data_IF_407404034582
#
_entry.id   IF_407404034582
#
_cell.length_a   1.000
_cell.length_b   1.000
_cell.length_c   1.000
_cell.angle_alpha   90.00
_cell.angle_beta   90.00
_cell.angle_gamma   90.00
#
_symmetry.space_group_name_H-M   'P 1'
#
loop_
_entity.id
_entity.type
_entity.pdbx_description
1 polymer ?
#
# COMPACT_ATOMS: atom_id res chain seq x y z
N UNK A 1 67.87 -47.40 11.26
CA UNK A 1 66.13 -47.58 11.08
C UNK A 1 65.42 -46.66 11.92
N UNK A 2 64.46 -45.82 11.50
CA UNK A 2 63.37 -44.89 11.85
C UNK A 2 63.87 -43.80 11.54
N UNK A 3 63.81 -42.86 10.58
CA UNK A 3 63.55 -41.78 9.93
C UNK A 3 62.15 -40.84 10.93
N UNK A 4 61.91 -40.23 12.05
CA UNK A 4 60.83 -39.23 12.48
C UNK A 4 60.16 -38.02 11.31
N UNK A 5 59.56 -38.27 11.09
CA UNK A 5 58.65 -37.39 9.98
C UNK A 5 57.66 -36.62 11.49
N UNK A 6 58.07 -35.01 11.40
CA UNK A 6 56.88 -33.92 12.18
C UNK A 6 55.93 -33.89 11.36
N UNK A 7 54.72 -34.13 11.71
CA UNK A 7 53.56 -33.20 10.89
C UNK A 7 53.06 -32.37 11.64
N UNK A 8 53.23 -30.95 10.96
CA UNK A 8 52.73 -29.76 11.52
C UNK A 8 51.11 -29.52 10.54
N UNK A 9 50.60 -29.56 11.80
CA UNK A 9 49.05 -29.18 11.36
C UNK A 9 48.99 -27.49 11.04
N UNK A 10 48.60 -27.40 9.97
CA UNK A 10 48.11 -25.99 9.69
C UNK A 10 47.04 -25.71 9.92
N UNK A 11 46.02 -25.03 10.34
CA UNK A 11 44.64 -24.30 10.66
C UNK A 11 44.37 -23.41 9.47
N UNK A 12 43.61 -23.72 8.29
CA UNK A 12 43.25 -22.90 7.47
C UNK A 12 42.02 -22.30 7.95
N UNK A 13 41.96 -21.07 8.65
CA UNK A 13 40.43 -20.39 8.78
C UNK A 13 40.04 -20.00 7.50
N UNK A 14 39.00 -20.65 6.84
CA UNK A 14 38.67 -20.08 5.68
C UNK A 14 37.30 -19.08 6.19
N UNK A 15 37.41 -18.00 6.09
CA UNK A 15 36.80 -16.96 6.30
C UNK A 15 35.54 -16.55 4.79
N UNK A 16 34.20 -16.95 5.40
CA UNK A 16 33.38 -17.03 4.20
C UNK A 16 33.11 -15.57 3.95
N UNK A 17 33.19 -14.79 2.60
CA UNK A 17 32.93 -13.65 2.71
C UNK A 17 31.31 -13.86 2.36
N UNK A 18 30.18 -13.45 3.31
CA UNK A 18 29.04 -13.41 2.66
C UNK A 18 28.60 -12.37 2.02
N UNK A 19 28.68 -12.60 0.57
CA UNK A 19 28.04 -11.95 -0.34
C UNK A 19 27.21 -11.53 -0.01
N UNK A 20 26.51 -10.53 0.44
CA UNK A 20 25.37 -9.70 1.43
C UNK A 20 24.56 -9.92 -0.24
N UNK A 21 23.39 -10.58 -0.54
CA UNK A 21 22.22 -10.28 -1.40
C UNK A 21 21.47 -8.89 -1.40
N UNK A 22 22.36 -7.75 -1.78
CA UNK A 22 21.57 -6.65 -1.66
C UNK A 22 19.99 -6.65 -2.26
N UNK A 23 19.28 -7.21 -1.23
CA UNK A 23 17.81 -7.31 -1.09
C UNK A 23 16.99 -5.95 -1.69
N UNK A 24 17.77 -5.04 -2.81
CA UNK A 24 17.03 -4.22 -3.31
C UNK A 24 15.20 -4.25 -3.28
N UNK A 25 14.45 -3.05 -2.87
CA UNK A 25 13.07 -3.58 -2.14
C UNK A 25 12.64 -3.18 -3.56
N UNK A 26 11.78 -4.41 -3.80
CA UNK A 26 11.10 -4.62 -5.01
C UNK A 26 9.98 -3.20 -5.79
N UNK A 27 10.36 -2.46 -5.91
CA UNK A 27 10.21 -0.86 -6.20
C UNK A 27 11.45 -0.09 -6.80
N UNK A 28 12.33 -0.49 -6.80
CA UNK A 28 13.80 0.46 -7.26
C UNK A 28 13.85 1.18 -8.49
N UNK A 29 12.69 0.46 -9.61
CA UNK A 29 12.57 1.06 -10.88
C UNK A 29 11.21 2.39 -10.50
N UNK A 30 10.69 2.51 -9.53
CA UNK A 30 9.46 3.47 -9.34
C UNK A 30 10.20 4.57 -9.61
N UNK A 31 8.90 5.31 -10.81
CA UNK A 31 9.53 6.44 -11.46
C UNK A 31 8.36 7.34 -10.79
N UNK A 32 7.54 6.99 -9.83
CA UNK A 32 5.90 7.95 -9.55
C UNK A 32 6.12 7.16 -7.92
N UNK A 33 6.03 8.51 -7.24
CA UNK A 33 5.59 8.18 -5.10
C UNK A 33 4.41 8.98 -4.96
N UNK A 34 3.90 8.37 -4.26
CA UNK A 34 2.40 8.92 -3.45
C UNK A 34 3.27 8.23 -1.83
N UNK A 35 3.62 9.37 -0.92
CA UNK A 35 4.29 9.43 0.24
C UNK A 35 3.25 9.95 1.01
N UNK A 36 2.81 9.08 2.04
CA UNK A 36 1.95 9.58 3.32
C UNK A 36 2.62 9.69 4.53
N UNK A 37 2.95 10.69 5.21
CA UNK A 37 3.53 10.38 6.87
C UNK A 37 2.13 11.16 7.52
N UNK A 38 2.56 10.62 8.82
CA UNK A 38 1.90 10.45 9.72
C UNK A 38 2.60 10.77 10.70
N UNK A 39 1.97 11.90 11.94
CA UNK A 39 3.05 12.36 13.29
C UNK A 39 3.75 11.08 14.06
N UNK A 40 2.57 9.91 14.31
CA UNK A 40 2.88 8.92 15.19
C UNK A 40 1.92 7.52 14.72
N UNK A 41 2.82 6.57 15.21
CA UNK A 41 1.72 4.67 14.85
C UNK A 41 0.04 5.01 15.09
N UNK A 42 -0.32 5.82 16.10
CA UNK A 42 -1.65 6.00 16.22
C UNK A 42 -2.13 7.10 15.89
N UNK A 43 -1.69 7.79 14.98
CA UNK A 43 -2.39 9.16 14.57
C UNK A 43 -3.07 9.03 13.04
N UNK A 44 -4.09 9.63 13.13
CA UNK A 44 -5.07 9.31 11.95
C UNK A 44 -5.08 10.43 10.95
N UNK A 45 -4.58 11.66 11.02
CA UNK A 45 -4.26 12.60 10.07
C UNK A 45 -2.65 12.49 9.58
N UNK A 46 -2.89 12.83 8.20
CA UNK A 46 -1.71 12.71 7.69
C UNK A 46 -1.58 13.70 6.39
N UNK A 47 -0.28 14.13 6.01
CA UNK A 47 0.09 14.67 4.49
C UNK A 47 0.70 13.95 3.29
N UNK A 48 -0.30 13.62 2.60
CA UNK A 48 0.24 13.19 1.07
C UNK A 48 1.09 14.56 0.41
N UNK A 49 2.40 13.43 0.13
CA UNK A 49 3.68 14.08 -1.10
C UNK A 49 3.06 13.33 -2.13
N UNK A 50 3.27 14.00 -3.69
CA UNK A 50 3.39 13.15 -4.54
C UNK A 50 4.90 14.17 -5.29
N UNK A 51 5.52 12.77 -5.70
CA UNK A 51 6.86 12.78 -6.66
C UNK A 51 6.59 12.19 -7.99
N UNK A 52 7.43 13.00 -8.93
CA UNK A 52 8.35 11.97 -9.84
C UNK A 52 10.02 12.27 -9.73
N UNK A 53 10.27 11.07 -10.19
CA UNK A 53 11.72 10.22 -10.39
C UNK A 53 12.45 10.89 -11.64
N UNK A 54 13.26 11.84 -11.15
CA UNK A 54 14.20 12.28 -12.37
C UNK A 54 15.56 11.69 -12.16
N UNK A 55 16.70 12.34 -13.25
CA UNK A 55 17.91 11.69 -12.97
C UNK A 55 18.92 12.51 -11.60
N UNK A 56 17.90 13.63 -11.19
CA UNK A 56 18.72 14.30 -10.14
C UNK A 56 17.85 13.74 -9.04
N UNK A 57 17.37 12.32 -8.86
CA UNK A 57 16.24 12.31 -7.98
C UNK A 57 14.92 12.69 -7.69
N UNK A 58 14.12 12.15 -6.59
CA UNK A 58 12.86 12.69 -6.49
C UNK A 58 13.28 14.02 -6.86
N UNK A 59 11.57 14.67 -7.28
CA UNK A 59 10.95 16.31 -7.60
C UNK A 59 9.59 16.08 -6.94
N UNK A 60 9.16 17.09 -6.51
CA UNK A 60 7.73 17.18 -6.06
C UNK A 60 7.10 17.69 -7.37
N UNK A 61 6.26 16.57 -7.39
CA UNK A 61 4.90 16.63 -8.37
C UNK A 61 3.89 17.94 -8.04
N UNK A 62 3.58 17.86 -6.86
CA UNK A 62 2.35 18.37 -6.15
C UNK A 62 2.75 19.10 -5.30
N UNK A 63 1.23 20.25 -4.74
CA UNK A 63 1.43 20.79 -3.17
C UNK A 63 0.62 19.30 -2.08
N UNK A 64 1.40 19.52 -1.15
CA UNK A 64 1.00 18.82 -0.19
C UNK A 64 -0.55 18.60 0.11
N UNK A 65 -0.87 17.49 0.15
CA UNK A 65 -2.47 17.54 0.37
C UNK A 65 -2.74 16.79 2.09
N UNK A 66 -4.02 17.49 2.58
CA UNK A 66 -3.69 16.51 3.73
C UNK A 66 -4.84 15.15 3.27
N UNK A 67 -4.77 14.28 4.43
CA UNK A 67 -4.99 13.27 4.31
C UNK A 67 -5.76 12.75 5.87
N UNK A 68 -6.63 11.77 5.70
CA UNK A 68 -7.12 10.76 7.01
C UNK A 68 -6.89 9.05 6.61
N UNK A 69 -6.64 8.25 7.39
CA UNK A 69 -6.34 7.00 7.44
C UNK A 69 -6.99 6.19 8.59
N UNK A 70 -6.72 4.97 8.55
CA UNK A 70 -7.01 4.26 9.35
C UNK A 70 -7.47 4.93 10.73
N UNK A 71 -9.12 4.55 11.67
CA UNK A 71 -8.79 5.76 12.73
C UNK A 71 -8.11 5.28 13.70
N UNK A 72 -7.70 4.17 14.06
CA UNK A 72 -6.49 3.49 14.96
C UNK A 72 -4.77 3.70 14.46
N UNK A 73 -4.65 4.76 13.31
CA UNK A 73 -3.45 5.32 12.94
C UNK A 73 -3.18 3.82 11.84
N UNK A 74 -1.47 3.50 11.80
CA UNK A 74 -1.18 2.53 10.84
C UNK A 74 -0.25 1.13 11.15
N UNK A 75 0.10 -0.01 11.00
CA UNK A 75 0.39 -0.64 11.12
C UNK A 75 1.04 -1.48 9.54
N UNK A 76 2.72 -1.89 10.32
CA UNK A 76 3.36 -2.83 9.14
C UNK A 76 2.48 -3.43 8.46
N UNK A 77 2.27 -3.31 7.45
CA UNK A 77 1.76 -4.53 6.12
C UNK A 77 2.23 -5.62 5.40
N UNK A 78 1.95 -6.18 4.29
CA UNK A 78 2.82 -6.72 3.71
C UNK A 78 2.97 -6.24 1.92
N UNK A 79 3.88 -6.16 1.91
CA UNK A 79 3.98 -5.21 0.56
C UNK A 79 5.02 -4.87 -0.29
N UNK A 80 6.18 -4.10 -0.86
CA UNK A 80 7.31 -4.39 -1.77
C UNK A 80 8.06 -4.33 -0.97
N UNK A 81 8.42 -4.10 0.51
CA UNK A 81 9.64 -4.04 1.31
C UNK A 81 9.74 -5.09 2.56
N UNK A 82 11.16 -5.55 2.45
CA UNK A 82 11.01 -6.51 3.65
C UNK A 82 10.31 -6.24 5.15
N UNK A 83 10.27 -6.94 5.74
CA UNK A 83 9.18 -7.41 7.01
C UNK A 83 10.23 -5.76 8.09
N UNK A 84 9.45 -5.39 8.77
CA UNK A 84 9.72 -4.10 9.94
C UNK A 84 9.82 -4.76 11.00
N UNK A 85 10.04 -3.93 11.80
CA UNK A 85 9.65 -4.49 13.45
C UNK A 85 8.70 -3.42 14.09
N UNK A 86 7.68 -3.63 14.76
CA UNK A 86 6.32 -2.93 15.05
C UNK A 86 5.26 -3.25 14.85
N UNK A 87 4.33 -2.33 14.84
CA UNK A 87 2.98 -3.04 14.89
C UNK A 87 2.49 -3.68 13.55
N UNK A 88 1.93 -4.94 13.53
CA UNK A 88 1.51 -5.30 12.96
C UNK A 88 0.09 -5.39 12.05
N UNK A 89 -0.21 -5.17 10.95
CA UNK A 89 -1.53 -4.89 10.29
C UNK A 89 -2.19 -6.67 10.43
N UNK A 90 -3.69 -6.19 10.91
CA UNK A 90 -4.45 -7.63 10.76
C UNK A 90 -5.71 -7.00 10.23
N UNK A 91 -6.47 -7.96 9.96
CA UNK A 91 -7.98 -7.50 9.59
C UNK A 91 -8.41 -7.10 10.48
N UNK A 92 -9.75 -5.79 10.57
CA UNK A 92 -10.53 -5.10 11.41
C UNK A 92 -9.96 -4.31 12.30
N UNK A 93 -8.64 -4.37 12.57
CA UNK A 93 -7.95 -3.23 13.51
C UNK A 93 -7.77 -2.19 13.48
N UNK A 94 -8.08 -1.48 12.50
CA UNK A 94 -9.10 -0.27 12.39
C UNK A 94 -7.65 0.56 11.84
N UNK A 95 -6.38 0.10 11.54
CA UNK A 95 -4.97 0.74 10.81
C UNK A 95 -4.99 0.33 9.74
N UNK A 96 -3.88 1.70 8.94
CA UNK A 96 -3.89 1.58 7.69
C UNK A 96 -2.32 1.00 7.21
N UNK A 97 -2.47 0.41 6.31
CA UNK A 97 -1.28 -0.46 6.25
C UNK A 97 0.11 0.64 6.17
N UNK A 98 1.10 0.34 6.85
CA UNK A 98 2.46 1.27 6.63
C UNK A 98 3.54 0.31 5.53
N UNK A 99 4.43 0.41 5.14
CA UNK A 99 5.08 0.62 4.26
C UNK A 99 4.78 0.85 2.37
N UNK A 100 5.34 -0.23 1.19
CA UNK A 100 5.74 0.17 0.06
C UNK A 100 4.75 -0.44 -0.39
N UNK A 101 3.87 -0.03 -1.71
CA UNK A 101 3.29 -1.01 -1.88
C UNK A 101 3.20 0.19 -3.25
N UNK A 102 2.15 -1.67 -4.21
CA UNK A 102 1.84 -1.10 -5.91
C UNK A 102 0.77 -0.55 -5.70
N UNK A 103 0.47 0.21 -6.70
CA UNK A 103 -0.84 1.05 -7.22
C UNK A 103 -1.92 -0.06 -7.52
N UNK A 104 -2.92 -0.71 -7.74
CA UNK A 104 -3.60 -1.67 -7.90
C UNK A 104 -4.41 -0.38 -9.54
N UNK A 105 -5.47 -1.09 -9.54
CA UNK A 105 -6.87 -0.62 -10.47
C UNK A 105 -7.30 0.04 -9.84
N UNK A 106 -7.49 1.80 -10.38
CA UNK A 106 -8.21 3.04 -10.36
C UNK A 106 -10.12 2.10 -10.36
N UNK A 107 -10.75 3.02 -9.70
CA UNK A 107 -11.91 2.32 -10.08
C UNK A 107 -12.81 3.55 -9.82
N UNK A 108 -14.51 3.30 -9.78
CA UNK A 108 -15.43 4.43 -9.44
C UNK A 108 -16.46 3.74 -10.06
N UNK A 109 -18.12 5.05 -9.46
CA UNK A 109 -18.96 5.02 -10.16
C UNK A 109 -19.44 5.47 -11.96
N UNK A 110 -18.34 6.02 -12.41
CA UNK A 110 -18.61 6.71 -13.63
C UNK A 110 -17.95 5.88 -14.58
N UNK A 111 -18.45 5.29 -15.95
CA UNK A 111 -18.35 4.61 -16.97
C UNK A 111 -16.87 4.99 -17.14
N UNK A 112 -16.06 5.67 -16.77
CA UNK A 112 -14.62 6.11 -17.37
C UNK A 112 -14.17 7.50 -16.14
N UNK A 113 -13.19 7.18 -15.93
CA UNK A 113 -12.25 8.53 -15.27
C UNK A 113 -10.94 8.66 -15.96
N UNK A 114 -10.79 10.26 -15.69
CA UNK A 114 -9.52 11.02 -16.29
C UNK A 114 -8.27 9.97 -15.23
N UNK A 115 -7.46 8.93 -15.89
CA UNK A 115 -6.48 8.33 -14.86
C UNK A 115 -5.21 7.85 -15.78
N UNK A 116 -4.15 7.72 -15.41
CA UNK A 116 -3.73 6.94 -16.06
C UNK A 116 -3.24 5.81 -15.23
N UNK A 117 -3.85 5.22 -14.69
CA UNK A 117 -3.86 3.84 -13.93
C UNK A 117 -5.04 3.22 -14.97
N UNK A 118 -5.16 1.66 -14.74
CA UNK A 118 -6.17 1.08 -15.41
C UNK A 118 -7.49 1.37 -14.69
N UNK A 119 -8.01 1.40 -15.12
CA UNK A 119 -9.83 1.87 -14.91
C UNK A 119 -11.09 0.79 -14.82
N UNK A 120 -11.61 0.33 -13.63
CA UNK A 120 -12.18 -0.11 -13.52
C UNK A 120 -14.00 0.17 -12.96
N UNK A 121 -15.21 0.46 -14.10
CA UNK A 121 -16.50 1.16 -13.36
C UNK A 121 -17.43 0.35 -12.15
N UNK A 122 -17.58 0.18 -11.17
CA UNK A 122 -18.03 -0.15 -10.17
C UNK A 122 -19.49 -0.31 -10.71
N UNK A 123 -20.03 -1.34 -10.35
CA UNK A 123 -21.60 -1.85 -10.13
C UNK A 123 -21.95 -2.60 -8.90
N UNK A 124 -23.50 -2.48 -9.01
CA UNK A 124 -23.92 -3.09 -7.09
C UNK A 124 -23.72 -4.59 -6.92
N UNK A 125 -23.34 -5.23 -8.34
CA UNK A 125 -22.80 -6.25 -7.57
C UNK A 125 -21.23 -7.07 -7.69
N UNK A 126 -20.57 -5.92 -7.47
CA UNK A 126 -18.99 -5.66 -7.23
C UNK A 126 -18.91 -5.66 -5.90
N UNK A 127 -17.86 -6.65 -5.37
CA UNK A 127 -17.56 -6.55 -3.72
C UNK A 127 -16.31 -6.77 -3.85
N UNK A 128 -15.38 -5.90 -3.11
CA UNK A 128 -14.64 -6.31 -2.28
C UNK A 128 -14.31 -7.88 -1.41
N UNK A 129 -13.67 -8.77 -1.39
CA UNK A 129 -13.74 -9.64 -0.11
C UNK A 129 -12.86 -9.55 0.78
N UNK A 130 -13.90 -9.42 2.07
CA UNK A 130 -13.15 -8.65 3.39
C UNK A 130 -13.52 -10.00 4.41
N UNK A 131 -13.87 -10.99 3.95
CA UNK A 131 -14.06 -12.26 4.94
C UNK A 131 -12.76 -13.24 4.53
N UNK A 132 -12.01 -13.51 5.72
CA UNK A 132 -10.69 -13.83 6.06
C UNK A 132 -10.26 -15.67 5.45
N UNK A 133 -11.54 -16.28 5.72
CA UNK A 133 -11.50 -18.03 4.77
C UNK A 133 -11.94 -17.93 3.94
N UNK A 134 -12.52 -16.74 2.96
CA UNK A 134 -13.23 -16.97 1.75
C UNK A 134 -11.31 -17.62 1.08
N UNK A 135 -11.59 -18.32 -0.54
CA UNK A 135 -10.40 -18.11 -1.21
C UNK A 135 -10.67 -16.77 -2.67
N UNK A 136 -11.43 -15.89 -2.19
CA UNK A 136 -11.45 -14.76 -3.01
C UNK A 136 -11.23 -13.62 -1.80
N UNK A 137 -10.40 -14.19 -0.91
CA UNK A 137 -10.14 -12.75 -0.12
C UNK A 137 -9.39 -11.69 -0.64
N UNK A 138 -9.16 -10.66 -0.13
CA UNK A 138 -8.62 -9.31 -0.96
C UNK A 138 -8.77 -9.34 -2.23
N UNK A 139 -9.81 -9.36 -2.84
CA UNK A 139 -10.25 -9.31 -4.10
C UNK A 139 -11.60 -8.73 -4.48
N UNK A 140 -11.53 -7.57 -5.83
CA UNK A 140 -12.98 -7.33 -5.88
C UNK A 140 -12.91 -8.50 -6.83
N UNK A 141 -14.38 -8.83 -6.76
CA UNK A 141 -15.11 -9.84 -7.50
C UNK A 141 -16.60 -8.95 -8.21
N UNK A 142 -16.68 -9.84 -9.10
CA UNK A 142 -18.42 -9.80 -9.20
C UNK A 142 -19.42 -10.39 -8.84
N UNK A 143 -20.13 -10.32 -8.10
CA UNK A 143 -21.02 -11.83 -7.43
C UNK A 143 -21.93 -12.24 -8.77
N UNK A 144 -22.29 -11.86 -10.21
CA UNK A 144 -22.72 -12.25 -10.82
C UNK A 144 -21.64 -13.49 -11.60
N UNK A 145 -20.70 -13.27 -11.41
CA UNK A 145 -19.70 -14.21 -11.84
C UNK A 145 -19.10 -15.23 -10.61
N UNK A 146 -18.73 -14.99 -9.64
CA UNK A 146 -18.75 -15.89 -9.04
C UNK A 146 -19.92 -16.55 -7.75
N UNK A 147 -20.69 -16.09 -7.76
CA UNK A 147 -22.59 -16.51 -7.07
C UNK A 147 -22.36 -15.73 -6.10
N UNK A 148 -23.72 -15.25 -5.74
CA UNK A 148 -24.30 -14.28 -4.27
C UNK A 148 -23.40 -15.67 -3.11
N UNK A 149 -23.50 -16.87 -2.83
CA UNK A 149 -22.43 -17.39 -2.03
C UNK A 149 -21.30 -17.02 -1.12
N UNK A 150 -20.81 -16.87 -2.69
CA UNK A 150 -19.39 -16.44 -2.50
C UNK A 150 -19.17 -15.34 -2.02
N UNK A 151 -19.86 -13.97 -1.84
CA UNK A 151 -19.43 -12.69 -1.62
C UNK A 151 -19.91 -12.90 -0.37
N UNK A 152 -21.19 -13.51 -0.03
CA UNK A 152 -21.87 -13.76 1.33
C UNK A 152 -20.80 -13.43 3.18
N UNK A 153 -21.46 -12.55 3.25
CA UNK A 153 -20.73 -12.25 4.77
C UNK A 153 -19.91 -11.18 4.49
N UNK A 154 -19.39 -10.64 3.37
CA UNK A 154 -18.91 -9.51 2.89
C UNK A 154 -19.18 -8.28 3.22
N UNK A 155 -18.15 -7.18 3.65
CA UNK A 155 -19.38 -5.52 4.31
C UNK A 155 -18.42 -4.62 3.72
N UNK A 156 -18.17 -5.27 2.16
CA UNK A 156 -17.00 -4.01 1.71
C UNK A 156 -18.14 -4.46 -0.08
N UNK A 157 -19.20 -3.62 -0.16
CA UNK A 157 -19.60 -3.65 -1.70
C UNK A 157 -18.91 -2.04 -2.20
N UNK A 158 -18.34 -2.72 -3.36
CA UNK A 158 -18.21 -1.05 -4.00
C UNK A 158 -18.68 0.08 -4.89
N UNK A 159 -19.77 -0.74 -4.40
CA UNK A 159 -21.06 0.55 -4.95
C UNK A 159 -21.95 1.38 -3.71
N UNK A 160 -21.02 1.89 -3.13
CA UNK A 160 -21.69 2.13 -1.61
C UNK A 160 -22.59 3.05 -1.56
N UNK A 161 -22.88 3.86 -2.56
CA UNK A 161 -24.00 4.54 -2.31
C UNK A 161 -25.21 3.55 -2.93
N UNK A 162 -25.21 2.70 -3.41
CA UNK A 162 -26.35 1.80 -3.82
C UNK A 162 -26.72 1.02 -1.94
N UNK A 163 -25.35 0.69 -1.67
CA UNK A 163 -25.60 -0.32 -0.67
C UNK A 163 -25.49 0.04 0.53
N UNK A 164 -24.89 1.61 1.03
CA UNK A 164 -25.01 2.13 2.49
C UNK A 164 -25.39 3.87 2.19
N UNK A 165 -26.75 3.62 1.93
CA UNK A 165 -27.68 5.03 1.83
C UNK A 165 -26.47 6.29 1.21
N UNK A 166 -26.78 5.68 0.24
CA UNK A 166 -25.67 6.63 -0.89
C UNK A 166 -24.72 7.52 -0.26
N UNK A 167 -23.87 6.18 0.18
CA UNK A 167 -22.13 7.09 0.78
C UNK A 167 -21.57 7.08 -0.60
N UNK A 168 -20.68 7.98 -0.76
CA UNK A 168 -19.93 8.71 -2.37
C UNK A 168 -18.75 8.44 -1.43
N UNK A 169 -17.99 7.61 -0.95
CA UNK A 169 -16.61 7.81 -0.15
C UNK A 169 -15.97 6.59 -1.32
N UNK A 170 -16.82 6.11 -2.27
CA UNK A 170 -16.15 4.93 -3.61
C UNK A 170 -16.30 5.54 -5.13
N UNK A 171 -17.27 6.68 -4.77
CA UNK A 171 -17.54 6.95 -5.96
C UNK A 171 -15.85 7.23 -6.60
N UNK A 172 -15.16 7.40 -6.66
CA UNK A 172 -13.16 7.84 -7.24
C UNK A 172 -12.58 7.04 -6.19
N UNK A 173 -11.88 6.10 -6.61
CA UNK A 173 -10.02 5.95 -5.75
C UNK A 173 -9.62 4.66 -6.60
N UNK A 174 -8.45 3.91 -5.62
CA UNK A 174 -7.62 3.17 -6.64
C UNK A 174 -7.52 2.01 -5.18
N UNK A 175 -6.86 1.16 -6.01
CA UNK A 175 -6.26 0.09 -5.19
C UNK A 175 -5.44 0.22 -4.12
N UNK A 176 -4.59 0.22 -3.31
CA UNK A 176 -3.48 0.17 -2.82
C UNK A 176 -3.05 -1.72 -2.68
N UNK A 177 -1.84 -2.19 -3.31
CA UNK A 177 -1.67 -3.74 -3.07
C UNK A 177 -1.02 -4.07 -2.14
N UNK A 178 -1.67 -3.59 -0.79
CA UNK A 178 -1.47 -4.56 0.64
C UNK A 178 -2.09 -5.73 0.57
N UNK A 179 -1.28 -6.77 1.06
CA UNK A 179 -1.60 -8.38 0.86
C UNK A 179 -2.06 -9.08 -0.49
N UNK A 180 -1.24 -8.31 -1.41
CA UNK A 180 -1.96 -8.76 -2.45
C UNK A 180 -2.12 -10.10 -2.84
N UNK A 181 -1.73 -11.26 -2.44
CA UNK A 181 -1.81 -12.78 -2.46
C UNK A 181 -2.78 -12.80 -1.28
N UNK A 182 -3.50 -12.63 -0.71
CA UNK A 182 -4.61 -12.56 0.00
C UNK A 182 -4.37 -13.60 1.04
N UNK A 183 -3.86 -13.19 1.93
CA UNK A 183 -2.73 -14.04 3.18
C UNK A 183 -3.99 -13.80 4.33
N UNK A 184 -4.34 -14.83 4.31
CA UNK A 184 -6.17 -14.48 5.21
C UNK A 184 -5.87 -13.81 6.60
N UNK A 185 -6.23 -12.94 7.32
CA UNK A 185 -6.37 -11.92 8.08
C UNK A 185 -5.55 -11.17 8.29
N UNK A 186 -4.49 -10.78 7.54
CA UNK A 186 -3.33 -9.97 7.51
C UNK A 186 -4.54 -8.35 6.98
N UNK A 187 -5.58 -8.49 6.52
CA UNK A 187 -5.90 -7.31 6.19
C UNK A 187 -6.45 -7.44 4.69
N UNK A 188 -7.56 -6.38 4.66
CA UNK A 188 -8.21 -6.45 3.19
C UNK A 188 -8.49 -5.27 2.75
N UNK A 189 -8.67 -5.16 1.26
CA UNK A 189 -9.65 -4.15 0.89
C UNK A 189 -9.12 -2.80 1.32
N UNK A 190 -7.73 -2.32 0.76
CA UNK A 190 -7.07 -1.26 1.22
C UNK A 190 -7.29 -0.01 -0.15
N UNK A 191 -8.25 0.56 0.42
CA UNK A 191 -7.52 1.97 -1.24
C UNK A 191 -7.65 3.17 -0.78
N UNK A 192 -7.18 3.82 -1.66
CA UNK A 192 -7.36 5.16 -1.63
C UNK A 192 -9.04 5.76 -2.19
N UNK A 193 -9.44 6.56 -1.75
CA UNK A 193 -10.84 6.83 -1.61
C UNK A 193 -11.37 8.47 -1.46
N UNK A 194 -12.43 8.81 -1.78
CA UNK A 194 -13.00 10.24 -1.25
C UNK A 194 -13.39 10.51 0.63
N UNK A 195 -13.24 11.53 1.23
CA UNK A 195 -13.70 11.53 2.09
C UNK A 195 -15.29 11.16 2.11
N UNK A 196 -15.35 10.70 3.39
CA UNK A 196 -16.96 10.88 3.90
C UNK A 196 -17.28 12.60 4.19
N UNK A 197 -16.43 12.84 5.00
CA UNK A 197 -16.12 14.02 5.43
C UNK A 197 -14.75 14.46 5.73
N UNK A 198 -14.24 15.77 5.86
CA UNK A 198 -13.07 16.19 5.87
C UNK A 198 -12.99 15.93 7.53
N UNK A 199 -11.72 15.11 7.72
CA UNK A 199 -11.03 14.73 8.58
C UNK A 199 -11.52 13.45 9.08
N UNK A 200 -12.79 12.85 8.38
CA UNK A 200 -13.14 11.31 9.26
C UNK A 200 -12.08 10.41 9.42
N UNK A 201 -11.84 9.64 9.94
CA UNK A 201 -10.44 8.84 9.73
C UNK A 201 -11.80 7.59 9.23
N UNK A 202 -10.67 6.61 8.14
CA UNK A 202 -11.16 5.60 7.68
C UNK A 202 -10.99 4.12 8.77
N UNK A 203 -11.92 3.13 8.13
CA UNK A 203 -11.41 1.98 8.39
C UNK A 203 -10.02 0.87 8.49
N UNK A 204 -9.03 2.04 7.66
CA UNK A 204 -8.09 1.43 7.10
C UNK A 204 -7.75 1.66 5.62
N UNK A 205 -8.20 2.46 4.82
CA UNK A 205 -8.15 3.16 3.43
C UNK A 205 -7.30 4.55 3.96
N UNK A 206 -6.71 5.05 3.16
CA UNK A 206 -6.12 6.60 3.20
C UNK A 206 -7.54 7.45 1.90
N UNK A 207 -8.01 8.41 3.20
CA UNK A 207 -9.21 9.31 2.36
C UNK A 207 -8.57 10.72 2.04
N UNK A 208 -9.10 11.20 0.75
CA UNK A 208 -8.59 12.91 0.61
C UNK A 208 -9.60 13.69 0.12
N UNK A 209 -9.49 14.73 -0.01
CA UNK A 209 -10.74 15.09 -0.70
C UNK A 209 -10.78 15.40 -2.32
N UNK A 210 -12.42 15.31 -2.71
CA UNK A 210 -12.54 14.96 -4.46
C UNK A 210 -11.09 15.92 -5.27
N UNK A 211 -11.31 17.12 -4.88
CA UNK A 211 -10.12 17.36 -6.06
C UNK A 211 -9.31 17.04 -5.82
N UNK A 212 -8.42 16.40 -5.16
CA UNK A 212 -6.89 15.59 -4.55
C UNK A 212 -6.96 14.83 -4.99
N UNK A 213 -8.14 14.10 -4.94
CA UNK A 213 -8.27 12.57 -5.66
C UNK A 213 -7.87 12.66 -7.28
N UNK A 214 -8.98 13.81 -8.07
CA UNK A 214 -9.28 13.64 -9.78
C UNK A 214 -7.41 13.99 -9.94
N UNK A 215 -6.69 15.39 -9.51
CA UNK A 215 -5.45 15.49 -9.47
C UNK A 215 -4.30 14.43 -9.77
N UNK A 216 -4.41 13.54 -8.46
CA UNK A 216 -3.89 12.68 -8.30
C UNK A 216 -3.72 11.78 -9.19
N UNK A 217 -5.16 11.30 -9.65
CA UNK A 217 -5.37 9.43 -10.95
C UNK A 217 -5.15 10.08 -12.14
N UNK A 218 -5.30 11.87 -12.42
CA UNK A 218 -5.02 12.57 -13.83
C UNK A 218 -3.06 12.30 -13.46
N UNK A 219 -2.19 12.66 -12.85
CA UNK A 219 -0.80 12.69 -12.90
C UNK A 219 -0.53 10.91 -13.09
N UNK A 220 -0.69 9.96 -11.98
CA UNK A 220 -0.23 8.75 -12.22
C UNK A 220 -0.62 8.11 -13.52
N UNK A 221 0.48 7.79 -13.81
CA UNK A 221 1.05 6.82 -14.87
C UNK A 221 1.93 5.44 -14.52
N UNK A 222 0.72 4.05 -14.69
CA UNK A 222 0.86 3.21 -14.69
C UNK A 222 2.06 2.74 -15.60
N UNK A 223 2.45 3.23 -16.63
CA UNK A 223 3.95 2.59 -16.93
C UNK A 223 5.44 3.38 -16.33
N UNK A 224 5.05 4.02 -15.23
CA UNK A 224 6.03 4.82 -14.53
C UNK A 224 6.30 4.30 -13.17
N UNK A 225 5.32 2.88 -12.73
CA UNK A 225 5.30 1.94 -11.44
C UNK A 225 5.05 2.42 -10.68
N UNK A 226 4.40 3.34 -10.69
CA UNK A 226 3.63 4.38 -9.21
C UNK A 226 3.77 3.69 -7.84
N UNK A 227 4.62 3.84 -7.01
CA UNK A 227 4.05 2.75 -5.87
C UNK A 227 3.55 4.10 -4.63
N UNK A 228 2.64 3.70 -3.57
CA UNK A 228 2.23 4.29 -2.28
C UNK A 228 3.03 4.12 -1.44
N UNK A 229 3.60 4.90 -0.85
CA UNK A 229 4.18 4.37 0.59
C UNK A 229 3.45 5.27 1.69
N UNK A 230 3.04 4.71 3.12
CA UNK A 230 2.77 5.20 4.28
C UNK A 230 3.79 4.97 5.24
N UNK A 231 4.10 6.24 5.52
CA UNK A 231 4.91 5.90 7.11
C UNK A 231 4.76 6.97 8.34
N UNK A 232 4.98 6.61 9.62
CA UNK A 232 4.95 7.25 11.07
C UNK A 232 6.45 8.02 10.40
N UNK A 233 6.32 9.49 11.10
CA UNK A 233 7.16 10.36 11.05
C UNK A 233 9.02 9.85 11.35
N UNK A 234 8.70 9.05 12.34
CA UNK A 234 9.62 8.43 12.86
C UNK A 234 10.19 6.91 12.16
N UNK A 235 9.19 6.45 11.58
CA UNK A 235 9.81 5.26 10.47
C UNK A 235 10.17 5.79 9.17
N UNK A 236 9.65 6.85 8.96
CA UNK A 236 9.99 7.94 7.60
C UNK A 236 11.90 8.26 7.84
N UNK A 237 12.08 9.01 8.78
CA UNK A 237 13.26 9.21 9.09
C UNK A 237 14.26 8.25 9.53
N UNK A 238 13.99 7.33 10.28
CA UNK A 238 14.65 5.94 9.81
C UNK A 238 15.07 5.22 8.62
N UNK A 239 13.80 5.20 7.94
CA UNK A 239 14.30 4.61 6.64
C UNK A 239 14.39 5.24 5.27
N UNK A 240 14.43 6.65 5.63
CA UNK A 240 14.68 7.69 4.52
C UNK A 240 15.96 7.01 2.99
N UNK A 241 17.08 6.72 4.05
CA UNK A 241 18.53 6.81 3.14
C UNK A 241 18.18 5.42 2.73
N UNK A 242 17.96 4.39 3.70
CA UNK A 242 17.81 3.02 2.93
C UNK A 242 16.84 2.46 1.67
N UNK A 243 16.00 3.15 1.93
CA UNK A 243 14.50 3.23 1.28
C UNK A 243 14.59 4.28 0.01
N UNK A 244 15.66 5.37 -0.27
CA UNK A 244 15.98 6.43 -0.88
C UNK A 244 14.51 7.27 -1.42
N UNK A 245 14.07 7.60 -0.18
CA UNK A 245 12.86 8.12 0.09
C UNK A 245 13.36 9.19 -0.08
N UNK A 246 12.36 10.53 -1.37
CA UNK A 246 12.59 11.70 -1.23
C UNK A 246 12.80 12.55 0.29
N UNK A 247 13.35 13.77 0.31
CA UNK A 247 13.51 14.71 1.09
C UNK A 247 11.55 15.23 1.26
N UNK A 248 11.28 15.63 2.20
CA UNK A 248 10.09 16.69 2.31
C UNK A 248 10.53 18.05 2.78
N UNK A 249 10.03 18.72 2.07
CA UNK A 249 10.13 20.42 2.12
C UNK A 249 9.78 20.98 4.07
#
# INVERSE_FOLDING_TARGET
>A
MKTLLLLCSGLLFASSLQAGTDRRSGWTDARQLVLVTIPEWDSHDGTLHAFDRTDAGWRAARAPTPVSIGRAGAAWGIGLHEPQPGPRKREGDGRSPAGVFALGTAFGYARSARTGLPYAAMEAAHWCIDVADSPLYNRIVDAREVGTAAVAGSTEPMRLDLHAAGDQRYELGFVIEHNAAGEAGAGSCIFAHLWGKPGQPTAGCTAMAPPAMRDLLEWLDASRHPVFVLLPDSEYRRLQASWSLPRLP
#
